data_IF_906154996029
#
_entry.id   IF_906154996029
#
_cell.length_a   1.000
_cell.length_b   1.000
_cell.length_c   1.000
_cell.angle_alpha   90.00
_cell.angle_beta   90.00
_cell.angle_gamma   90.00
#
_symmetry.space_group_name_H-M   'P 1'
#
loop_
_entity.id
_entity.type
_entity.pdbx_description
1 polymer ?
#
# COMPACT_ATOMS: atom_id res chain seq x y z
N UNK A 1 -11.89 -20.60 39.25
CA UNK A 1 -11.35 -19.47 38.36
C UNK A 1 -10.84 -19.93 37.04
N UNK A 2 -11.18 -19.76 35.82
CA UNK A 2 -10.50 -20.25 34.73
C UNK A 2 -9.37 -18.81 34.51
N UNK A 3 -7.67 -19.82 34.43
CA UNK A 3 -6.75 -18.54 34.54
C UNK A 3 -6.84 -17.75 32.92
N UNK A 4 -6.57 -16.69 33.56
CA UNK A 4 -6.63 -15.24 32.52
C UNK A 4 -5.75 -16.10 31.43
N UNK A 5 -6.21 -16.25 30.25
CA UNK A 5 -5.73 -16.26 29.38
C UNK A 5 -4.39 -15.33 28.80
N UNK A 6 -3.24 -15.65 28.51
CA UNK A 6 -2.17 -14.75 28.35
C UNK A 6 -2.58 -14.23 27.25
N UNK A 7 -2.39 -12.89 26.85
CA UNK A 7 -2.34 -12.30 26.22
C UNK A 7 -1.41 -12.66 24.81
N UNK A 8 -1.95 -12.80 23.53
CA UNK A 8 -0.71 -13.43 22.38
C UNK A 8 0.01 -13.10 22.20
N UNK A 9 0.70 -11.98 22.51
CA UNK A 9 1.61 -10.27 22.03
C UNK A 9 2.35 -9.99 23.01
N UNK A 10 3.78 -9.75 22.89
CA UNK A 10 4.55 -9.82 22.87
C UNK A 10 5.93 -10.45 23.12
N UNK A 11 6.94 -10.33 23.04
CA UNK A 11 8.26 -10.94 22.98
C UNK A 11 9.33 -9.72 22.50
N UNK A 12 10.12 -9.03 23.79
CA UNK A 12 11.29 -8.61 24.00
C UNK A 12 12.34 -8.99 23.82
N UNK A 13 13.41 -8.41 23.15
CA UNK A 13 14.97 -9.11 23.41
C UNK A 13 16.23 -7.70 22.50
N UNK A 14 17.26 -7.72 22.93
CA UNK A 14 18.25 -6.88 22.47
C UNK A 14 18.57 -7.25 20.79
N UNK A 15 18.77 -5.92 20.41
CA UNK A 15 19.39 -6.22 18.64
C UNK A 15 20.29 -7.39 18.08
N UNK A 16 21.05 -6.77 19.37
CA UNK A 16 22.13 -7.90 19.09
C UNK A 16 22.01 -10.01 18.87
N UNK A 17 21.16 -10.13 19.34
CA UNK A 17 20.36 -11.60 19.65
C UNK A 17 19.57 -11.93 18.13
N UNK A 18 19.96 -10.55 17.02
CA UNK A 18 19.67 -11.17 15.47
C UNK A 18 21.30 -10.79 14.63
N UNK A 19 21.59 -12.01 14.05
CA UNK A 19 22.91 -12.31 13.41
C UNK A 19 23.47 -11.02 12.64
N UNK A 20 22.26 -11.39 11.86
CA UNK A 20 22.60 -10.19 10.69
C UNK A 20 22.07 -8.55 10.77
N UNK A 21 21.78 -8.22 12.20
CA UNK A 21 21.80 -6.67 12.69
C UNK A 21 23.12 -6.00 11.88
N UNK A 22 22.78 -4.90 11.24
CA UNK A 22 23.63 -3.59 11.63
C UNK A 22 23.73 -3.25 12.76
N UNK A 23 25.28 -3.07 13.54
CA UNK A 23 25.08 -2.39 14.46
C UNK A 23 26.67 -1.62 14.17
N UNK A 24 26.51 0.37 14.63
CA UNK A 24 25.27 0.47 15.11
C UNK A 24 24.23 0.52 13.81
N UNK A 25 23.04 0.61 14.27
CA UNK A 25 22.26 1.08 13.43
C UNK A 25 21.83 1.89 12.84
N UNK A 26 22.25 2.29 11.80
CA UNK A 26 22.52 3.42 11.17
C UNK A 26 23.00 3.06 10.23
N UNK A 27 21.81 3.44 8.65
CA UNK A 27 22.11 3.27 7.25
C UNK A 27 23.46 4.60 6.67
N UNK A 28 24.33 3.93 5.83
CA UNK A 28 25.11 4.87 5.46
C UNK A 28 24.68 6.02 3.57
N UNK A 29 23.39 5.64 3.63
CA UNK A 29 22.21 5.64 2.49
C UNK A 29 21.26 5.97 2.73
N UNK A 30 20.66 6.50 2.16
CA UNK A 30 19.27 7.02 2.49
C UNK A 30 18.10 6.07 1.63
N UNK A 31 16.61 5.49 2.06
CA UNK A 31 16.41 4.95 1.71
C UNK A 31 16.00 4.90 -0.47
N UNK A 32 16.04 3.82 -1.01
CA UNK A 32 15.72 3.91 -2.34
C UNK A 32 14.57 3.74 -2.32
N UNK A 33 13.97 2.69 -1.48
CA UNK A 33 12.58 1.78 -1.86
C UNK A 33 11.41 1.76 -0.21
N UNK A 34 10.36 2.74 -0.69
CA UNK A 34 9.23 2.82 0.81
C UNK A 34 8.21 2.15 0.45
N UNK A 35 8.25 1.17 1.68
CA UNK A 35 7.04 0.21 1.42
C UNK A 35 6.11 0.26 2.37
N UNK A 36 4.40 0.40 2.18
CA UNK A 36 3.98 0.54 2.38
C UNK A 36 2.77 -0.80 2.54
N UNK A 37 3.08 -1.23 3.88
CA UNK A 37 2.74 -2.64 4.32
C UNK A 37 0.99 -2.65 4.50
N UNK A 38 0.31 -3.36 3.61
CA UNK A 38 -1.21 -3.25 4.36
C UNK A 38 -1.63 -4.72 4.27
N UNK A 39 -2.85 -5.18 5.10
CA UNK A 39 -3.51 -6.60 5.51
C UNK A 39 -5.31 -6.30 4.95
N UNK A 40 -4.78 -6.76 3.41
CA UNK A 40 -6.11 -6.26 2.86
C UNK A 40 -7.01 -7.74 3.55
N UNK A 41 -8.10 -7.83 4.55
CA UNK A 41 -9.00 -8.81 4.45
C UNK A 41 -9.91 -8.85 3.46
N UNK A 42 -10.43 -8.15 2.46
CA UNK A 42 -10.89 -8.12 1.51
C UNK A 42 -10.67 -9.52 0.05
N UNK A 43 -9.19 -8.96 0.08
CA UNK A 43 -8.74 -9.36 -0.72
C UNK A 43 -9.01 -9.23 -2.12
N UNK A 44 -8.79 -7.55 -2.19
CA UNK A 44 -9.31 -6.61 -3.90
C UNK A 44 -8.17 -6.54 -4.14
N UNK A 45 -7.06 -6.12 -3.14
CA UNK A 45 -5.78 -4.79 -3.44
C UNK A 45 -4.94 -5.60 -3.93
N UNK A 46 -4.50 -5.47 -5.10
CA UNK A 46 -3.06 -6.11 -5.75
C UNK A 46 -2.09 -6.46 -4.43
N UNK A 47 -1.25 -7.41 -4.99
CA UNK A 47 -0.49 -7.92 -3.50
C UNK A 47 0.57 -7.23 -3.83
N UNK A 48 1.04 -6.19 -4.97
CA UNK A 48 2.13 -5.32 -5.33
C UNK A 48 1.90 -4.46 -6.03
N UNK A 49 2.05 -2.95 -5.88
CA UNK A 49 1.75 -2.30 -6.92
C UNK A 49 2.67 -0.55 -6.69
N UNK A 50 3.28 -0.35 -7.75
CA UNK A 50 4.06 1.13 -7.68
C UNK A 50 2.92 2.49 -7.29
N UNK A 51 3.79 3.25 -6.46
CA UNK A 51 3.02 4.53 -6.05
C UNK A 51 3.53 5.17 -6.55
N UNK A 52 2.73 6.84 -7.28
CA UNK A 52 3.31 8.06 -7.26
C UNK A 52 3.14 8.59 -6.17
N UNK A 53 3.86 10.08 -6.17
CA UNK A 53 4.09 10.53 -4.91
C UNK A 53 2.73 10.65 -4.28
N UNK A 54 1.36 11.74 -5.10
CA UNK A 54 0.35 11.61 -4.43
C UNK A 54 -0.43 10.49 -4.32
N UNK A 55 -0.73 9.20 -4.92
CA UNK A 55 -0.64 8.11 -4.48
C UNK A 55 -0.12 7.60 -2.91
N UNK A 56 1.12 7.89 -3.04
CA UNK A 56 1.95 7.27 -1.84
C UNK A 56 1.44 8.03 -0.49
N UNK A 57 1.44 9.52 -0.56
CA UNK A 57 0.35 10.49 0.29
C UNK A 57 -0.66 9.96 0.80
N UNK A 58 -1.66 9.85 -0.25
CA UNK A 58 -3.09 9.37 -0.06
C UNK A 58 -3.28 7.74 0.77
N UNK A 59 -2.43 7.24 0.32
CA UNK A 59 -2.32 6.02 1.20
C UNK A 59 -1.91 5.99 2.54
N UNK A 60 -0.74 6.81 2.57
CA UNK A 60 0.10 7.00 3.95
C UNK A 60 -0.96 7.98 4.90
N UNK A 61 -1.14 8.55 4.00
CA UNK A 61 -2.42 8.90 5.61
C UNK A 61 -3.90 7.91 6.08
N UNK A 62 -3.62 7.26 4.74
CA UNK A 62 -4.94 6.20 4.84
C UNK A 62 -4.78 5.33 5.48
N UNK A 63 -3.60 5.02 5.70
CA UNK A 63 -2.86 3.85 6.83
C UNK A 63 -4.05 2.79 6.98
N UNK A 64 -4.14 2.64 5.76
CA UNK A 64 -5.29 0.87 5.47
C UNK A 64 -4.74 0.25 5.96
N UNK A 65 -5.76 -1.01 7.05
CA UNK A 65 -5.02 -2.39 7.13
C UNK A 65 -6.52 -2.60 7.56
N UNK A 66 -5.99 -4.68 7.75
CA UNK A 66 -7.38 -4.93 8.43
C UNK A 66 -7.12 -5.66 9.90
N UNK A 67 -8.14 -5.41 10.64
CA UNK A 67 -7.84 -5.97 11.92
C UNK A 67 -8.06 -7.43 12.23
N UNK A 68 -7.21 -7.82 12.74
CA UNK A 68 -7.73 -9.60 12.20
C UNK A 68 -8.20 -10.11 13.47
N UNK A 69 -9.09 -11.40 13.61
CA UNK A 69 -9.66 -12.06 14.55
C UNK A 69 -8.41 -12.48 15.59
N UNK A 70 -9.01 -12.38 16.65
CA UNK A 70 -8.11 -12.73 17.92
C UNK A 70 -6.93 -12.07 18.40
N UNK A 71 -6.89 -10.52 17.43
CA UNK A 71 -5.45 -9.76 17.45
C UNK A 71 -5.92 -8.41 19.04
N UNK A 72 -7.20 -8.48 18.87
CA UNK A 72 -7.68 -7.86 20.24
C UNK A 72 -8.79 -8.04 20.51
N UNK A 73 -9.21 -7.52 21.91
CA UNK A 73 -10.08 -8.36 22.57
C UNK A 73 -11.70 -7.84 21.36
N UNK A 74 -12.53 -8.77 21.33
CA UNK A 74 -14.02 -8.77 20.70
C UNK A 74 -13.57 -8.25 19.20
N UNK A 75 -12.67 -8.54 18.58
CA UNK A 75 -12.80 -8.73 17.02
C UNK A 75 -12.74 -10.04 16.53
N UNK A 76 -13.88 -10.83 16.32
CA UNK A 76 -14.34 -12.05 15.86
C UNK A 76 -14.19 -11.85 14.03
N UNK A 77 -14.67 -11.22 13.41
CA UNK A 77 -14.17 -10.98 12.03
C UNK A 77 -13.30 -9.78 11.29
N UNK A 78 -12.47 -9.96 10.40
CA UNK A 78 -11.90 -8.99 9.98
C UNK A 78 -12.32 -7.82 9.68
N UNK A 79 -11.62 -6.60 10.43
CA UNK A 79 -12.40 -5.56 9.59
C UNK A 79 -11.37 -4.48 9.50
N UNK A 80 -11.86 -3.62 8.03
CA UNK A 80 -11.44 -2.47 7.93
C UNK A 80 -11.18 -1.69 9.01
N UNK A 81 -9.49 -1.22 9.19
CA UNK A 81 -9.36 -0.27 9.45
C UNK A 81 -8.16 0.58 9.41
N UNK A 82 -8.11 1.97 9.77
CA UNK A 82 -7.47 3.29 8.72
C UNK A 82 -6.64 3.95 9.81
N UNK A 83 -5.23 3.51 10.15
CA UNK A 83 -4.60 4.24 11.28
C UNK A 83 -3.52 5.35 10.50
N UNK A 84 -3.91 6.78 10.21
CA UNK A 84 -3.29 7.37 9.56
C UNK A 84 -1.35 7.55 9.94
N UNK A 85 -0.93 7.72 8.94
CA UNK A 85 0.77 7.25 8.52
C UNK A 85 1.08 5.93 8.97
N UNK A 86 0.07 5.11 9.17
CA UNK A 86 0.36 3.59 9.56
C UNK A 86 0.60 3.62 11.37
N UNK A 87 0.75 4.86 12.04
CA UNK A 87 0.95 5.18 13.39
C UNK A 87 0.12 5.99 14.33
N UNK A 88 -1.32 6.21 13.76
CA UNK A 88 -2.59 6.75 14.45
C UNK A 88 -1.97 7.76 15.88
N UNK A 89 -2.24 6.62 16.39
CA UNK A 89 -1.98 7.02 18.01
C UNK A 89 -0.69 7.89 18.33
N UNK A 90 0.44 7.57 17.57
CA UNK A 90 1.62 8.59 17.67
C UNK A 90 1.58 9.71 17.39
N UNK A 91 1.00 10.03 16.77
CA UNK A 91 0.96 11.59 15.96
C UNK A 91 0.17 12.62 16.57
N UNK A 92 1.44 13.40 16.83
CA UNK A 92 1.47 14.87 17.46
C UNK A 92 0.71 16.22 16.30
N UNK A 93 0.98 16.14 14.93
CA UNK A 93 0.73 16.45 14.16
C UNK A 93 -0.41 16.17 13.41
N UNK A 94 -1.05 17.45 12.72
CA UNK A 94 -1.70 17.09 10.90
C UNK A 94 -1.16 15.82 10.39
N UNK A 95 -1.92 14.77 9.78
CA UNK A 95 -1.09 13.60 8.97
C UNK A 95 -0.49 14.06 7.81
N UNK A 96 -1.01 15.65 7.01
CA UNK A 96 -0.79 15.67 5.86
C UNK A 96 0.77 16.80 6.57
N UNK A 97 1.19 16.57 7.17
CA UNK A 97 2.63 17.39 7.40
C UNK A 97 3.60 16.30 7.19
N UNK A 98 3.35 15.03 8.31
CA UNK A 98 4.17 14.25 7.99
C UNK A 98 4.42 13.08 6.34
N UNK A 99 3.17 13.16 5.89
CA UNK A 99 3.04 13.02 4.08
C UNK A 99 3.55 13.88 3.27
N UNK A 100 3.70 15.46 3.51
CA UNK A 100 4.45 15.99 2.73
C UNK A 100 6.42 16.21 2.97
N UNK A 101 6.52 15.91 3.96
CA UNK A 101 7.76 15.45 4.62
C UNK A 101 7.94 14.11 4.15
N UNK A 102 7.71 12.94 4.19
CA UNK A 102 7.62 11.77 3.34
C UNK A 102 8.14 12.06 1.60
N UNK A 103 6.84 12.83 1.02
CA UNK A 103 6.95 13.18 -0.34
C UNK A 103 8.16 13.86 -0.30
N UNK A 104 8.63 14.90 0.43
CA UNK A 104 9.82 15.76 0.08
C UNK A 104 10.84 14.96 -0.17
N UNK A 105 11.31 13.90 1.04
CA UNK A 105 12.51 12.55 1.28
C UNK A 105 12.38 11.88 -0.32
N UNK A 106 11.20 11.52 -0.77
CA UNK A 106 11.22 10.38 -2.09
C UNK A 106 11.43 11.19 -2.93
N UNK A 107 10.95 12.62 -3.24
CA UNK A 107 11.78 13.08 -3.89
C UNK A 107 13.34 13.72 -4.73
N UNK A 108 13.64 13.91 -3.07
CA UNK A 108 15.14 14.49 -3.01
C UNK A 108 16.08 13.09 -3.11
N UNK A 109 15.59 12.36 -3.02
CA UNK A 109 16.42 10.93 -3.08
C UNK A 109 15.65 9.92 -4.03
N UNK A 110 15.11 10.35 -4.97
CA UNK A 110 14.90 9.29 -6.22
C UNK A 110 14.03 7.83 -5.69
N UNK A 111 13.43 7.73 -4.37
CA UNK A 111 13.15 6.83 -3.75
C UNK A 111 11.80 6.44 -4.69
N UNK A 112 11.50 4.75 -4.77
CA UNK A 112 10.37 4.18 -5.06
C UNK A 112 9.29 4.22 -4.02
N UNK A 113 8.20 3.89 -4.57
CA UNK A 113 7.08 3.64 -2.73
C UNK A 113 6.16 2.57 -3.34
N UNK A 114 6.01 1.84 -3.20
CA UNK A 114 5.40 0.58 -3.08
C UNK A 114 3.84 0.02 -1.96
N UNK A 115 2.71 -0.10 -2.40
CA UNK A 115 1.67 -0.84 -1.52
C UNK A 115 1.89 -2.11 -1.59
N UNK A 116 2.71 -2.76 -0.59
CA UNK A 116 2.43 -4.16 -0.25
C UNK A 116 1.30 -5.01 0.43
N UNK A 117 0.89 -5.48 -0.08
CA UNK A 117 -0.80 -6.51 0.09
C UNK A 117 -0.50 -7.60 0.61
N UNK A 118 -0.24 -8.14 1.78
CA UNK A 118 -0.06 -8.70 2.95
C UNK A 118 -1.18 -10.09 3.59
N UNK A 119 -1.97 -9.22 3.31
CA UNK A 119 -3.54 -9.98 3.59
C UNK A 119 -4.13 -11.06 2.23
N UNK A 120 -4.91 -10.81 2.09
CA UNK A 120 -5.54 -12.01 1.56
C UNK A 120 -5.73 -11.70 -0.14
N UNK A 121 -5.66 -12.82 -0.87
CA UNK A 121 -6.20 -12.61 -2.22
C UNK A 121 -7.24 -13.87 -2.84
N UNK A 122 -7.60 -13.46 -4.24
CA UNK A 122 -8.42 -14.26 -4.73
C UNK A 122 -9.60 -14.28 -4.28
N UNK A 123 -9.58 -13.99 -2.96
CA UNK A 123 -11.23 -14.01 -2.26
C UNK A 123 -11.00 -12.96 -0.74
N UNK A 124 -11.88 -12.42 -0.08
CA UNK A 124 -12.03 -12.28 1.13
C UNK A 124 -11.78 -13.08 2.13
N UNK A 125 -11.66 -12.94 3.20
CA UNK A 125 -10.65 -13.85 4.62
C UNK A 125 -12.21 -14.70 5.30
N UNK A 126 -13.33 -13.92 4.69
CA UNK A 126 -14.76 -14.65 5.31
C UNK A 126 -15.06 -15.43 3.86
N UNK A 127 -14.81 -15.02 2.96
CA UNK A 127 -15.23 -15.62 1.78
C UNK A 127 -14.54 -16.30 1.38
N UNK A 128 -13.44 -17.49 2.02
CA UNK A 128 -12.90 -18.94 1.48
C UNK A 128 -12.00 -18.17 0.24
N UNK A 129 -11.09 -16.45 0.72
CA UNK A 129 -9.96 -16.50 0.43
C UNK A 129 -8.70 -16.91 1.23
N UNK A 130 -6.97 -17.18 0.57
CA UNK A 130 -6.13 -17.31 1.07
C UNK A 130 -5.29 -15.89 1.78
N UNK A 131 -4.83 -16.22 2.54
CA UNK A 131 -3.30 -15.04 2.57
C UNK A 131 -2.61 -15.39 1.52
N UNK A 132 -1.74 -14.14 1.03
CA UNK A 132 -0.61 -14.14 0.38
C UNK A 132 0.17 -15.06 0.81
N UNK A 133 0.77 -16.42 0.11
CA UNK A 133 1.56 -17.08 0.71
C UNK A 133 2.94 -15.93 0.94
N UNK A 134 3.71 -16.04 1.84
CA UNK A 134 4.91 -15.12 2.37
C UNK A 134 6.10 -15.87 1.41
N UNK A 135 6.01 -17.08 0.66
CA UNK A 135 6.99 -16.77 -0.56
C UNK A 135 7.15 -15.85 -1.53
N UNK A 136 5.75 -15.74 -2.18
CA UNK A 136 5.32 -14.71 -3.05
C UNK A 136 5.65 -12.94 -2.43
N UNK A 137 5.59 -12.73 -1.31
CA UNK A 137 5.83 -11.60 -0.82
C UNK A 137 7.27 -11.54 -0.71
N UNK A 138 8.22 -12.31 -0.38
CA UNK A 138 9.60 -12.68 -0.34
C UNK A 138 9.68 -12.45 -1.68
N UNK A 139 9.50 -13.06 -2.63
CA UNK A 139 9.72 -13.27 -4.50
C UNK A 139 9.51 -11.25 -4.60
N UNK A 140 8.36 -11.01 -4.14
CA UNK A 140 8.30 -9.44 -4.82
C UNK A 140 9.09 -8.29 -3.70
N UNK A 141 9.26 -8.71 -2.31
CA UNK A 141 10.70 -7.73 -1.81
C UNK A 141 11.95 -7.68 -2.53
N UNK A 142 12.44 -9.44 -2.83
CA UNK A 142 13.35 -9.68 -3.95
C UNK A 142 13.74 -8.62 -5.16
N UNK A 143 12.38 -9.16 -5.57
CA UNK A 143 12.03 -7.73 -7.43
C UNK A 143 11.93 -6.36 -6.86
N UNK A 144 11.89 -5.92 -6.05
CA UNK A 144 11.82 -4.37 -5.53
C UNK A 144 13.47 -4.02 -4.72
N UNK A 145 13.89 -5.08 -4.32
CA UNK A 145 15.32 -5.00 -4.07
C UNK A 145 16.72 -5.01 -5.03
N UNK A 146 16.38 -6.05 -6.20
CA UNK A 146 16.77 -6.11 -7.24
C UNK A 146 16.81 -4.93 -8.35
N UNK A 147 15.98 -4.27 -8.50
CA UNK A 147 14.98 -2.68 -9.23
C UNK A 147 14.95 -3.99 -9.86
N UNK A 148 14.16 -4.80 -10.76
CA UNK A 148 13.58 -5.50 -11.81
C UNK A 148 11.94 -5.04 -11.28
N UNK A 149 11.39 -4.84 -10.11
CA UNK A 149 9.88 -4.59 -10.33
C UNK A 149 10.27 -2.85 -11.19
N UNK A 150 11.40 -2.12 -10.38
CA UNK A 150 11.03 -0.41 -10.88
C UNK A 150 11.56 -0.26 -12.32
N UNK A 151 11.66 -1.62 -13.26
CA UNK A 151 12.05 -1.71 -14.50
C UNK A 151 10.72 -1.89 -15.25
N UNK A 152 9.83 -2.85 -14.78
CA UNK A 152 8.84 -3.49 -14.97
C UNK A 152 7.47 -2.07 -16.05
N UNK A 153 6.64 -3.76 -16.78
CA UNK A 153 5.80 -2.78 -17.30
C UNK A 153 4.68 -3.16 -16.43
N UNK A 154 3.56 -2.03 -16.42
CA UNK A 154 2.67 -1.76 -15.66
C UNK A 154 1.61 -2.09 -16.17
N UNK A 155 0.06 -2.02 -15.31
CA UNK A 155 -1.39 -2.16 -15.95
C UNK A 155 -1.94 -1.23 -14.65
N UNK A 156 -2.97 -0.17 -15.16
CA UNK A 156 -3.53 0.31 -14.33
C UNK A 156 -4.57 -0.61 -13.40
N UNK A 157 -4.75 -0.41 -12.22
CA UNK A 157 -5.77 -1.10 -11.42
C UNK A 157 -6.89 -0.19 -11.50
N UNK A 158 -8.11 -0.17 -12.49
CA UNK A 158 -8.98 0.64 -12.30
C UNK A 158 -9.98 0.94 -10.89
N UNK A 159 -10.82 1.79 -10.10
CA UNK A 159 -11.11 2.41 -9.32
C UNK A 159 -10.27 3.06 -8.22
N UNK A 160 -8.68 2.10 -8.01
CA UNK A 160 -7.81 2.72 -7.09
C UNK A 160 -6.93 3.63 -7.86
N UNK A 161 -6.67 3.30 -9.21
CA UNK A 161 -5.47 3.71 -9.91
C UNK A 161 -4.46 3.53 -9.70
N UNK A 162 -3.96 2.19 -9.14
CA UNK A 162 -2.38 1.90 -8.87
C UNK A 162 -2.43 1.29 -10.06
N UNK A 163 -0.97 1.20 -10.01
CA UNK A 163 0.53 0.56 -10.79
C UNK A 163 0.78 -0.43 -11.04
N UNK A 164 -0.39 -1.86 -11.05
CA UNK A 164 0.06 -3.55 -10.95
C UNK A 164 0.79 -3.85 -11.99
N UNK A 165 2.39 -4.00 -11.72
CA UNK A 165 3.01 -4.90 -12.48
C UNK A 165 2.39 -6.23 -13.37
N UNK A 166 2.33 -6.20 -14.97
CA UNK A 166 2.41 -7.18 -15.88
C UNK A 166 2.70 -8.83 -15.01
N UNK A 167 4.11 -8.47 -14.48
CA UNK A 167 5.28 -9.98 -14.08
C UNK A 167 6.02 -9.74 -13.08
N UNK A 168 6.19 -10.38 -12.17
CA UNK A 168 7.07 -10.61 -11.04
C UNK A 168 7.83 -11.47 -10.96
N UNK A 169 8.91 -11.48 -10.89
CA UNK A 169 10.01 -13.30 -10.83
C UNK A 169 8.98 -13.32 -9.43
N UNK A 170 9.24 -15.27 -9.70
CA UNK A 170 8.89 -16.03 -8.86
C UNK A 170 7.48 -15.91 -8.00
N UNK A 171 7.00 -14.99 -8.74
CA UNK A 171 5.12 -14.62 -8.51
C UNK A 171 4.50 -15.13 -10.07
N UNK A 172 3.53 -16.00 -9.76
CA UNK A 172 2.43 -16.11 -10.83
C UNK A 172 1.58 -15.24 -11.50
N UNK A 173 1.37 -14.73 -12.12
CA UNK A 173 0.90 -13.45 -13.24
C UNK A 173 -0.41 -13.33 -12.86
N UNK A 174 -0.99 -14.43 -12.70
CA UNK A 174 -2.52 -14.29 -12.67
C UNK A 174 -3.16 -13.58 -10.99
N UNK A 175 -1.90 -13.98 -10.24
CA UNK A 175 -2.35 -13.77 -8.75
C UNK A 175 -1.74 -12.08 -8.58
N UNK A 176 -1.11 -11.32 -9.30
CA UNK A 176 -0.91 -10.05 -9.91
C UNK A 176 -1.87 -8.80 -9.88
N UNK A 177 -2.94 -9.61 -10.27
CA UNK A 177 -4.04 -8.99 -10.99
C UNK A 177 -5.70 -9.45 -10.42
N UNK A 178 -5.68 -8.99 -8.99
CA UNK A 178 -7.05 -9.87 -7.97
C UNK A 178 -8.36 -10.27 -9.14
N UNK A 179 -8.76 -9.11 -9.94
CA UNK A 179 -9.33 -9.05 -10.89
C UNK A 179 -9.73 -10.68 -11.31
N UNK A 180 -8.23 -11.01 -11.69
CA UNK A 180 -7.93 -12.41 -12.38
C UNK A 180 -7.77 -13.71 -11.78
N UNK A 181 -7.59 -13.89 -10.55
CA UNK A 181 -7.59 -14.47 -9.74
C UNK A 181 -8.96 -14.38 -8.59
N UNK A 182 -9.95 -14.18 -8.73
CA UNK A 182 -11.24 -13.68 -8.24
C UNK A 182 -12.00 -15.19 -8.14
N UNK A 183 -11.83 -15.82 -6.70
CA UNK A 183 -12.83 -16.83 -6.89
C UNK A 183 -13.85 -16.91 -5.92
N UNK A 184 -14.22 -16.22 -5.60
CA UNK A 184 -15.78 -15.24 -4.33
C UNK A 184 -16.79 -15.71 -5.18
N UNK A 185 -18.09 -15.65 -4.21
CA UNK A 185 -19.31 -15.86 -5.25
C UNK A 185 -19.76 -14.55 -5.00
N UNK A 186 -19.30 -13.70 -4.83
CA UNK A 186 -19.52 -12.26 -4.29
C UNK A 186 -19.04 -11.65 -5.70
N UNK A 187 -18.86 -10.74 -6.85
CA UNK A 187 -18.36 -9.99 -7.55
C UNK A 187 -17.28 -9.69 -6.86
N UNK A 188 -16.50 -9.15 -7.61
CA UNK A 188 -15.46 -8.63 -7.38
C UNK A 188 -15.36 -7.36 -7.47
N UNK A 189 -15.63 -6.87 -8.74
CA UNK A 189 -16.17 -4.99 -8.58
C UNK A 189 -16.79 -4.52 -7.34
N UNK A 190 -18.08 -5.31 -6.90
CA UNK A 190 -18.42 -5.13 -5.58
C UNK A 190 -17.67 -4.93 -4.57
N UNK A 191 -17.11 -5.83 -4.27
CA UNK A 191 -16.20 -5.74 -2.98
C UNK A 191 -15.24 -4.56 -3.45
N UNK A 192 -14.42 -4.21 -4.63
CA UNK A 192 -13.60 -3.13 -4.56
C UNK A 192 -14.55 -1.96 -4.56
N UNK A 193 -15.63 -1.74 -5.20
CA UNK A 193 -16.21 -0.67 -4.67
C UNK A 193 -16.63 -0.15 -2.80
N UNK A 194 -17.11 -1.43 -2.35
CA UNK A 194 -16.92 -1.02 -1.47
C UNK A 194 -16.05 -0.48 -0.35
N UNK A 195 -14.95 -1.02 -0.79
CA UNK A 195 -13.75 -1.07 0.25
C UNK A 195 -13.16 0.98 -0.48
N UNK A 196 -13.34 1.11 -2.18
CA UNK A 196 -12.99 2.57 -2.23
C UNK A 196 -14.57 3.77 -1.27
N UNK A 197 -15.32 3.51 -1.20
CA UNK A 197 -16.21 3.94 -0.09
C UNK A 197 -15.17 4.15 1.12
N UNK A 198 -15.29 3.09 1.57
CA UNK A 198 -14.36 2.93 2.96
C UNK A 198 -12.84 4.18 3.07
N UNK A 199 -12.28 3.75 1.95
CA UNK A 199 -11.37 5.20 1.39
C UNK A 199 -11.83 6.44 1.96
N UNK A 200 -12.56 6.65 0.95
CA UNK A 200 -12.93 8.25 0.41
C UNK A 200 -13.72 8.42 1.83
N UNK A 201 -14.65 7.83 2.64
CA UNK A 201 -15.50 7.99 3.93
C UNK A 201 -14.48 8.65 4.90
N UNK A 202 -13.30 7.82 4.71
CA UNK A 202 -12.35 7.92 5.88
C UNK A 202 -10.75 9.33 5.90
N UNK A 203 -11.17 9.70 4.32
CA UNK A 203 -10.12 10.26 4.23
C UNK A 203 -10.50 11.34 4.11
N UNK A 204 -11.73 12.16 4.44
CA UNK A 204 -12.50 13.33 4.53
C UNK A 204 -12.29 14.08 5.65
N UNK A 205 -11.72 13.35 6.69
CA UNK A 205 -11.03 13.77 8.28
C UNK A 205 -9.64 14.61 7.63
N UNK A 206 -9.04 14.50 6.87
CA UNK A 206 -7.96 15.18 6.82
C UNK A 206 -8.24 15.90 5.35
N UNK A 207 -9.12 16.07 4.42
CA UNK A 207 -9.38 16.65 3.32
C UNK A 207 -8.94 18.22 3.43
N UNK A 208 -9.32 19.10 4.17
CA UNK A 208 -9.23 20.60 4.74
C UNK A 208 -7.21 21.03 4.49
N UNK A 209 -6.87 19.83 4.63
CA UNK A 209 -4.99 20.26 4.60
C UNK A 209 -4.76 19.55 2.90
N UNK A 210 -4.96 18.23 2.54
CA UNK A 210 -4.99 17.89 1.50
C UNK A 210 -4.84 18.68 0.18
N UNK A 211 -3.62 18.58 -0.64
CA UNK A 211 -3.37 18.83 -1.93
C UNK A 211 -4.45 18.45 -3.19
N UNK A 212 -4.33 19.00 -4.69
CA UNK A 212 -5.37 18.27 -4.68
C UNK A 212 -5.18 17.80 -5.82
N UNK A 213 -3.70 17.15 -6.13
CA UNK A 213 -3.04 15.84 -6.51
C UNK A 213 -3.25 14.36 -5.39
N UNK A 214 -3.31 14.98 -4.18
CA UNK A 214 -3.44 13.86 -3.26
C UNK A 214 -5.09 13.52 -3.09
N UNK A 215 -5.92 14.21 -3.36
CA UNK A 215 -7.18 14.35 -3.33
C UNK A 215 -7.73 13.73 -4.85
N UNK A 216 -7.31 14.21 -6.21
CA UNK A 216 -6.81 13.25 -7.63
C UNK A 216 -6.61 11.91 -7.13
N UNK A 217 -5.76 11.43 -6.04
CA UNK A 217 -5.35 10.24 -5.73
C UNK A 217 -6.37 9.15 -5.09
N UNK A 218 -7.57 9.98 -4.72
CA UNK A 218 -8.36 8.94 -4.37
C UNK A 218 -9.22 7.62 -5.02
N UNK A 219 -9.66 7.04 -4.69
CA UNK A 219 -10.86 5.72 -5.39
C UNK A 219 -11.85 6.74 -5.65
N UNK A 220 -11.76 6.12 -7.23
CA UNK A 220 -13.22 6.46 -7.88
C UNK A 220 -14.12 5.34 -8.12
N UNK A 221 -15.22 5.54 -7.04
CA UNK A 221 -15.91 4.78 -6.89
C UNK A 221 -17.15 4.80 -7.82
N UNK A 222 -17.16 3.99 -8.92
CA UNK A 222 -18.44 3.37 -10.08
C UNK A 222 -19.51 3.85 -9.68
N UNK A 223 -20.38 5.08 -10.09
CA UNK A 223 -21.45 5.14 -10.12
C UNK A 223 -21.95 4.25 -11.16
N UNK A 224 -23.57 3.81 -10.53
CA UNK A 224 -24.40 2.27 -11.36
C UNK A 224 -24.97 3.20 -13.15
N UNK A 225 -24.35 4.51 -13.09
CA UNK A 225 -24.45 4.91 -14.55
C UNK A 225 -22.95 4.83 -14.92
N UNK A 226 -22.82 4.77 -16.16
CA UNK A 226 -21.61 4.63 -16.76
C UNK A 226 -21.11 5.88 -17.44
N UNK A 227 -20.20 6.53 -16.95
CA UNK A 227 -19.18 7.15 -17.35
C UNK A 227 -17.71 7.30 -16.37
N UNK A 228 -16.86 6.40 -17.34
CA UNK A 228 -15.24 6.32 -17.12
C UNK A 228 -14.90 7.52 -17.47
N UNK A 229 -14.45 8.67 -16.29
CA UNK A 229 -13.51 9.87 -16.98
C UNK A 229 -12.08 8.75 -16.83
N UNK A 230 -11.46 8.69 -18.15
CA UNK A 230 -10.37 8.11 -17.95
C UNK A 230 -9.05 8.79 -16.72
N UNK A 231 -8.39 8.21 -15.89
CA UNK A 231 -6.98 9.07 -15.35
C UNK A 231 -6.03 9.26 -16.37
N UNK A 232 -5.68 10.41 -15.65
CA UNK A 232 -4.31 10.72 -16.62
C UNK A 232 -3.26 9.50 -16.87
N UNK A 233 -2.92 9.52 -17.94
CA UNK A 233 -1.84 8.44 -18.53
C UNK A 233 -0.27 8.79 -17.90
N UNK A 234 -0.15 8.52 -16.57
CA UNK A 234 1.45 8.52 -15.84
C UNK A 234 1.93 7.96 -17.35
N UNK A 235 3.13 8.33 -17.84
CA UNK A 235 4.43 7.72 -18.53
C UNK A 235 5.04 7.26 -17.36
N UNK A 236 5.68 5.71 -18.29
CA UNK A 236 6.86 5.54 -16.95
C UNK A 236 7.93 6.71 -16.94
N UNK A 237 7.73 7.86 -17.30
CA UNK A 237 8.69 8.78 -16.86
C UNK A 237 8.37 9.03 -15.40
N UNK A 238 6.82 9.70 -15.60
CA UNK A 238 6.54 10.18 -14.04
C UNK A 238 6.51 9.36 -12.88
N UNK A 239 6.43 7.92 -13.03
CA UNK A 239 6.59 6.77 -11.80
C UNK A 239 7.92 6.65 -11.55
N UNK A 240 9.03 7.28 -12.54
CA UNK A 240 10.30 7.18 -12.19
C UNK A 240 11.11 8.25 -11.88
N UNK A 241 10.29 9.71 -11.48
CA UNK A 241 10.88 10.96 -11.13
C UNK A 241 11.64 11.99 -12.28
N UNK A 242 10.48 12.41 -12.77
CA UNK A 242 11.29 13.38 -13.97
C UNK A 242 12.44 13.85 -13.62
N UNK A 243 13.53 13.77 -14.96
CA UNK A 243 14.64 15.04 -14.55
C UNK A 243 14.40 16.57 -14.22
N UNK A 244 15.00 17.45 -13.54
CA UNK A 244 14.72 18.99 -13.82
C UNK A 244 15.48 18.88 -15.66
N UNK A 245 14.98 19.88 -16.39
CA UNK A 245 15.84 20.94 -17.29
C UNK A 245 16.75 21.43 -16.88
N UNK A 246 17.70 20.72 -17.44
CA UNK A 246 18.84 21.97 -17.29
C UNK A 246 18.77 22.77 -18.34
N UNK A 247 18.25 24.06 -17.77
CA UNK A 247 19.00 25.72 -18.32
C UNK A 247 19.54 25.78 -17.96
N UNK A 248 20.73 25.71 -19.35
CA UNK A 248 22.60 25.95 -19.33
C UNK A 248 22.26 27.47 -19.55
N UNK A 249 22.66 28.52 -18.96
CA UNK A 249 22.48 30.15 -18.77
C UNK A 249 24.14 29.87 -18.68
N UNK A 250 24.28 29.93 -20.13
CA UNK A 250 26.08 31.03 -20.63
C UNK A 250 26.06 32.19 -19.74
N UNK A 251 27.25 31.87 -19.09
CA UNK A 251 28.16 33.08 -19.10
C UNK A 251 29.39 32.99 -19.51
#
# INVERSE_FOLDING_TARGET
MSPPLLTKNASAYPIEYIENAKIPCIADEHPKNIILLTCDARGVLPPISKLNTAQTMFHFISGYTSKMAGTEDGVTEPQATFSSCFAQPFLALHPMRYARMLADKISQHKANAWLLNTGWVGAGATTGGKRCPLKYTRAILDAIHSGELAKADYEVYDVFNLYVPKSCPGVPSELLNPKTSWTASTPFESEVSKLAVLFNENFKKYSDEATKEVLAAAPVVPSASGSTSAPPSATTAELNGAQPSTNGTTA
#
